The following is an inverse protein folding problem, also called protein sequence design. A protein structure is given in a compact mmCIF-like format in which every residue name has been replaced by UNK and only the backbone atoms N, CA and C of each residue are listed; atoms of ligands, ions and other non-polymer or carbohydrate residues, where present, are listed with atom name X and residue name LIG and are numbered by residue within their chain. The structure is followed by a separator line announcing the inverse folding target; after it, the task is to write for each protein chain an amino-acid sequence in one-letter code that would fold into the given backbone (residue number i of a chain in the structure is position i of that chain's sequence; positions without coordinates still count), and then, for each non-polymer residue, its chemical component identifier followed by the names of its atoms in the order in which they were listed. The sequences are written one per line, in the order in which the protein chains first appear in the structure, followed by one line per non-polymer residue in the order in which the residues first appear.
data_IF_384940459038
#
_entry.id   IF_384940459038
#
_cell.length_a   1.000
_cell.length_b   1.000
_cell.length_c   1.000
_cell.angle_alpha   90.00
_cell.angle_beta   90.00
_cell.angle_gamma   90.00
#
_symmetry.space_group_name_H-M   'P 1'
#
loop_
_entity.id
_entity.type
_entity.pdbx_description
1 polymer ?
#
# COMPACT_ATOMS: atom_id res chain seq x y z
N UNK A 1 7.28 11.67 -0.92
CA UNK A 1 7.91 12.31 -0.65
C UNK A 1 7.34 13.89 -0.93
N UNK A 2 6.87 14.79 -0.10
CA UNK A 2 5.97 15.96 -0.43
C UNK A 2 6.86 17.33 -0.94
N UNK A 3 6.69 17.87 -1.76
CA UNK A 3 6.52 18.97 -2.47
C UNK A 3 5.58 20.35 -2.00
N UNK A 4 5.89 20.80 -0.71
CA UNK A 4 4.93 22.28 -0.32
C UNK A 4 5.32 23.18 -1.27
N UNK A 5 4.24 24.11 -1.52
CA UNK A 5 4.19 25.75 -1.23
C UNK A 5 4.30 25.89 -2.87
N UNK A 6 3.44 24.95 -3.43
CA UNK A 6 3.09 25.01 -5.42
C UNK A 6 2.08 26.03 -5.31
N UNK A 7 2.01 26.54 -4.57
CA UNK A 7 0.73 28.26 -4.70
C UNK A 7 2.24 29.38 -4.74
N UNK A 8 3.26 29.24 -4.86
CA UNK A 8 4.60 30.13 -5.11
C UNK A 8 4.74 29.81 -6.46
N UNK A 9 4.53 29.07 -7.09
CA UNK A 9 4.98 28.37 -8.80
C UNK A 9 3.82 29.18 -9.39
N UNK A 10 3.75 29.91 -10.31
CA UNK A 10 2.68 29.99 -11.26
C UNK A 10 1.58 28.68 -11.56
N UNK A 11 0.25 28.83 -12.13
CA UNK A 11 -0.06 27.35 -12.19
C UNK A 11 0.43 26.61 -13.64
N UNK A 12 0.64 27.70 -14.50
CA UNK A 12 0.67 27.00 -15.68
C UNK A 12 2.29 26.37 -15.75
N UNK A 13 3.20 26.77 -14.53
CA UNK A 13 4.85 26.49 -14.73
C UNK A 13 4.00 25.39 -13.72
N UNK A 14 3.22 24.91 -13.35
CA UNK A 14 3.38 23.91 -11.96
C UNK A 14 3.45 22.04 -12.02
N UNK A 15 2.91 22.07 -13.79
CA UNK A 15 3.56 20.79 -14.44
C UNK A 15 4.91 20.54 -14.22
N UNK A 16 5.42 21.45 -15.05
CA UNK A 16 6.70 21.47 -15.73
C UNK A 16 7.69 21.42 -14.38
N UNK A 17 7.29 22.19 -13.41
CA UNK A 17 8.26 22.62 -11.80
C UNK A 17 7.78 20.61 -11.62
N UNK A 18 6.70 20.20 -11.28
CA UNK A 18 6.41 18.82 -11.00
C UNK A 18 7.60 18.08 -11.29
N UNK A 19 7.50 17.49 -12.53
CA UNK A 19 8.46 17.03 -13.70
C UNK A 19 9.79 17.26 -13.79
N UNK A 20 10.32 18.62 -13.46
CA UNK A 20 11.63 18.85 -12.97
C UNK A 20 11.90 18.18 -11.79
N UNK A 21 11.23 18.30 -10.53
CA UNK A 21 11.19 17.69 -9.53
C UNK A 21 11.38 15.55 -9.36
N UNK A 22 10.63 15.02 -9.96
CA UNK A 22 10.58 13.90 -10.15
C UNK A 22 11.57 13.49 -11.01
N UNK A 23 12.32 14.21 -12.38
CA UNK A 23 13.19 13.71 -12.65
C UNK A 23 14.77 13.70 -11.98
N UNK A 24 14.30 14.93 -11.14
CA UNK A 24 15.53 14.88 -9.92
C UNK A 24 15.39 13.83 -9.31
N UNK A 25 14.70 13.45 -8.51
CA UNK A 25 14.72 12.09 -7.33
C UNK A 25 14.68 11.03 -7.61
N UNK A 26 13.92 10.53 -9.06
CA UNK A 26 14.19 9.71 -9.53
C UNK A 26 15.05 8.48 -9.31
N UNK A 27 16.09 9.47 -10.04
CA UNK A 27 17.69 8.90 -10.31
C UNK A 27 17.91 8.50 -8.94
N UNK A 28 17.58 9.08 -7.47
CA UNK A 28 18.17 8.94 -6.12
C UNK A 28 17.22 7.99 -5.12
N UNK A 29 16.36 7.84 -5.82
CA UNK A 29 14.97 6.74 -4.96
C UNK A 29 14.18 6.45 -6.72
N UNK A 30 14.10 5.36 -6.73
CA UNK A 30 13.14 5.14 -7.60
C UNK A 30 11.71 4.80 -7.37
N UNK A 31 11.56 5.00 -6.12
CA UNK A 31 10.61 4.72 -5.39
C UNK A 31 10.00 5.73 -5.04
N UNK A 32 10.12 6.74 -4.64
CA UNK A 32 10.09 7.93 -4.03
C UNK A 32 8.72 8.47 -5.22
N UNK A 33 7.15 8.11 -4.30
CA UNK A 33 6.48 9.01 -4.85
C UNK A 33 6.67 10.42 -4.43
N UNK A 34 6.02 11.07 -5.44
CA UNK A 34 6.43 12.72 -5.13
C UNK A 34 4.73 13.56 -5.54
N UNK A 35 4.22 14.09 -4.17
CA UNK A 35 3.46 14.76 -4.42
C UNK A 35 3.40 15.92 -4.03
N UNK A 36 3.03 17.00 -4.79
CA UNK A 36 2.70 18.45 -4.77
C UNK A 36 1.79 18.66 -3.86
N UNK A 37 1.92 19.80 -2.36
CA UNK A 37 1.09 20.10 -1.75
C UNK A 37 1.14 21.96 -1.72
N UNK A 38 -0.23 22.45 -1.47
CA UNK A 38 -0.48 23.76 -1.33
C UNK A 38 -0.19 24.06 0.46
N UNK A 39 0.09 24.78 1.09
CA UNK A 39 -0.19 25.49 2.74
C UNK A 39 0.16 23.89 3.56
N UNK A 40 1.12 23.05 2.92
CA UNK A 40 1.41 21.80 4.02
C UNK A 40 -0.32 20.74 4.14
N UNK A 41 -0.98 21.21 3.26
CA UNK A 41 -2.31 20.33 3.47
C UNK A 41 -2.00 18.92 2.66
N UNK A 42 -1.52 17.66 3.68
CA UNK A 42 -1.56 16.69 2.48
C UNK A 42 -2.60 15.69 3.25
N UNK A 43 -2.91 14.40 2.26
CA UNK A 43 -4.22 14.12 3.23
C UNK A 43 -3.75 12.90 4.15
N UNK A 44 -4.18 13.01 5.13
CA UNK A 44 -4.26 12.35 6.61
C UNK A 44 -3.76 10.83 6.14
N UNK A 45 -4.64 10.23 4.82
CA UNK A 45 -4.55 8.93 4.63
C UNK A 45 -2.98 8.78 3.71
N UNK A 46 -2.24 9.51 3.28
CA UNK A 46 -1.21 9.49 2.75
C UNK A 46 -0.40 9.51 3.59
N UNK A 47 -0.56 9.95 5.19
CA UNK A 47 0.42 9.79 6.40
C UNK A 47 0.03 8.60 7.14
N UNK A 48 -1.20 8.30 7.49
CA UNK A 48 -1.70 7.09 8.08
C UNK A 48 -2.45 6.22 7.85
N UNK A 49 -2.22 4.77 8.20
CA UNK A 49 -3.18 3.58 7.84
C UNK A 49 -4.70 3.93 8.63
N UNK A 50 -5.08 4.88 7.92
CA UNK A 50 -6.56 4.49 8.40
C UNK A 50 -7.56 3.26 7.68
N UNK A 51 -7.17 2.29 8.78
CA UNK A 51 -8.13 0.92 8.59
C UNK A 51 -9.06 1.49 9.18
N UNK A 52 -10.42 1.32 8.56
CA UNK A 52 -11.72 1.88 9.16
C UNK A 52 -11.86 1.14 10.21
N UNK A 53 -11.46 2.13 11.48
CA UNK A 53 -12.48 1.55 12.68
C UNK A 53 -13.50 1.59 12.74
N UNK A 54 -14.25 0.49 13.13
CA UNK A 54 -16.20 0.43 13.24
C UNK A 54 -16.17 1.53 14.23
N UNK A 55 -17.22 2.16 14.02
CA UNK A 55 -17.58 3.19 14.58
C UNK A 55 -18.01 2.86 15.84
N UNK A 56 -16.97 3.01 17.10
CA UNK A 56 -17.78 2.72 18.36
C UNK A 56 -18.68 4.03 18.51
N UNK A 57 -20.17 3.74 18.33
CA UNK A 57 -20.90 4.98 18.84
C UNK A 57 -20.99 5.56 19.85
N UNK A 58 -21.30 6.74 20.09
CA UNK A 58 -21.05 7.62 20.94
C UNK A 58 -20.24 8.92 21.52
N UNK A 59 -18.89 8.92 20.73
CA UNK A 59 -17.83 10.38 20.79
C UNK A 59 -17.56 10.59 19.87
N UNK A 60 -17.56 11.54 19.01
CA UNK A 60 -16.51 11.89 17.87
C UNK A 60 -15.11 12.64 18.21
N UNK A 61 -14.21 11.66 17.78
CA UNK A 61 -12.88 11.80 18.04
C UNK A 61 -12.52 13.20 16.89
N UNK A 62 -11.50 13.45 18.18
CA UNK A 62 -11.13 15.07 17.51
C UNK A 62 -10.29 14.73 15.74
N UNK A 63 -10.25 13.39 15.31
CA UNK A 63 -10.69 13.09 13.94
C UNK A 63 -11.49 13.55 12.67
N UNK A 64 -12.80 12.92 13.22
CA UNK A 64 -13.98 12.88 12.77
C UNK A 64 -14.71 14.68 12.27
N UNK A 65 -14.24 15.36 13.23
CA UNK A 65 -14.21 16.66 13.63
C UNK A 65 -13.36 17.57 12.56
N UNK A 66 -12.35 16.99 12.09
CA UNK A 66 -11.21 17.38 11.41
C UNK A 66 -12.07 16.87 9.60
N UNK A 67 -12.23 15.95 9.61
CA UNK A 67 -12.95 15.38 8.54
C UNK A 67 -14.53 16.27 8.08
N UNK A 68 -15.09 16.57 9.11
CA UNK A 68 -16.51 17.31 8.71
C UNK A 68 -16.57 18.85 8.36
N UNK A 69 -15.60 19.46 9.19
CA UNK A 69 -14.86 20.31 8.89
C UNK A 69 -14.49 21.02 7.18
N UNK A 70 -14.12 19.97 6.56
CA UNK A 70 -13.49 20.29 5.31
C UNK A 70 -14.46 20.04 4.19
N UNK A 71 -15.53 19.79 4.08
CA UNK A 71 -16.28 20.47 3.52
C UNK A 71 -16.66 21.43 2.73
N UNK A 72 -15.56 21.96 1.95
CA UNK A 72 -15.12 23.48 1.23
C UNK A 72 -14.43 22.83 -0.32
N UNK A 73 -15.32 22.48 -1.54
CA UNK A 73 -14.98 22.05 -2.75
C UNK A 73 -13.52 22.65 -3.05
N UNK A 74 -12.59 21.75 -2.99
CA UNK A 74 -11.55 22.19 -3.16
C UNK A 74 -10.44 21.17 -3.99
N UNK A 75 -9.55 20.62 -4.95
CA UNK A 75 -9.07 20.14 -5.27
C UNK A 75 -8.29 18.91 -4.50
N UNK A 76 -8.50 17.97 -3.50
CA UNK A 76 -8.09 16.79 -3.32
C UNK A 76 -7.77 15.52 -3.90
N UNK A 77 -6.30 15.55 -4.24
CA UNK A 77 -5.95 14.42 -4.85
C UNK A 77 -6.13 13.43 -4.07
N UNK A 78 -7.41 12.65 -4.40
CA UNK A 78 -8.27 11.49 -3.96
C UNK A 78 -7.03 10.36 -4.29
N UNK A 79 -6.43 9.58 -3.28
CA UNK A 79 -6.01 8.19 -3.47
C UNK A 79 -7.14 7.19 -4.24
N UNK A 80 -6.45 6.14 -4.99
CA UNK A 80 -7.30 4.82 -5.28
C UNK A 80 -6.95 3.78 -4.70
N UNK A 81 -8.08 2.88 -4.44
CA UNK A 81 -7.52 1.78 -3.52
C UNK A 81 -8.08 0.28 -4.31
N UNK A 82 -7.35 -0.40 -4.59
CA UNK A 82 -7.81 -1.62 -4.81
C UNK A 82 -7.59 -2.97 -4.10
N UNK A 83 -8.71 -3.78 -3.74
CA UNK A 83 -8.60 -4.56 -2.65
C UNK A 83 -8.76 -6.12 -3.61
N UNK A 84 -8.33 -7.25 -3.51
CA UNK A 84 -8.28 -8.24 -3.87
C UNK A 84 -8.27 -9.06 -2.93
N UNK A 85 -9.08 -10.46 -3.16
CA UNK A 85 -9.37 -11.36 -1.85
C UNK A 85 -9.05 -12.77 -2.10
N UNK A 86 -8.51 -13.84 -1.68
CA UNK A 86 -8.55 -15.02 -2.61
C UNK A 86 -8.76 -16.27 -1.13
N UNK A 87 -9.49 -17.32 -2.03
CA UNK A 87 -8.79 -18.66 -0.76
C UNK A 87 -7.54 -19.38 -1.09
N UNK A 88 -7.39 -20.45 -0.33
CA UNK A 88 -6.38 -21.54 -0.52
C UNK A 88 -4.91 -20.93 0.42
N UNK A 89 -4.04 -21.38 -0.12
CA UNK A 89 -2.45 -20.87 0.31
C UNK A 89 -2.21 -20.85 -1.27
N UNK A 90 -1.54 -19.34 -0.75
CA UNK A 90 -0.63 -18.69 -2.06
C UNK A 90 1.10 -19.15 -2.20
N UNK A 91 1.73 -18.79 -2.98
CA UNK A 91 3.28 -18.93 -3.46
C UNK A 91 3.54 -17.54 -2.84
N UNK A 92 4.16 -18.15 -1.90
CA UNK A 92 5.40 -17.10 -1.19
C UNK A 92 6.02 -16.45 -2.28
N UNK A 93 6.82 -17.04 -2.61
CA UNK A 93 7.35 -16.24 -3.97
C UNK A 93 6.88 -15.43 -5.14
N UNK A 94 6.01 -15.34 -5.91
CA UNK A 94 4.78 -14.50 -6.32
C UNK A 94 3.97 -13.45 -5.54
N UNK A 95 4.13 -13.99 -4.21
CA UNK A 95 3.46 -12.68 -3.35
C UNK A 95 4.29 -11.60 -3.05
N UNK A 96 5.99 -12.45 -2.46
CA UNK A 96 7.04 -11.52 -2.50
C UNK A 96 7.45 -10.61 -3.68
N UNK A 97 7.63 -11.31 -4.71
CA UNK A 97 7.69 -10.41 -5.88
C UNK A 97 6.66 -9.45 -6.28
N UNK A 98 5.54 -9.29 -5.86
CA UNK A 98 4.78 -8.35 -5.98
C UNK A 98 4.91 -7.49 -4.90
N UNK A 99 5.46 -7.46 -3.62
CA UNK A 99 5.72 -6.74 -2.68
C UNK A 99 7.15 -6.08 -2.96
N UNK A 100 8.09 -6.72 -3.90
CA UNK A 100 9.38 -6.04 -3.78
C UNK A 100 9.33 -4.85 -5.20
N UNK A 101 8.32 -5.62 -5.95
CA UNK A 101 8.04 -4.51 -7.02
C UNK A 101 6.67 -4.89 -7.17
N UNK A 102 6.03 -3.22 -6.42
CA UNK A 102 4.44 -2.83 -6.83
C UNK A 102 3.95 -2.38 -8.11
N UNK A 103 3.10 -2.61 -8.49
CA UNK A 103 2.36 -2.55 -9.36
C UNK A 103 2.91 -0.43 -9.68
N UNK A 104 2.82 -0.23 -10.84
CA UNK A 104 2.54 1.52 -10.71
C UNK A 104 1.78 2.59 -9.79
N UNK A 105 2.21 3.69 -9.14
CA UNK A 105 1.36 4.42 -8.42
C UNK A 105 0.98 4.12 -7.29
N UNK A 106 1.48 2.51 -7.34
CA UNK A 106 1.23 2.06 -5.25
C UNK A 106 1.97 2.35 -4.81
N UNK A 107 2.11 3.45 -3.76
CA UNK A 107 3.12 3.74 -2.51
C UNK A 107 2.93 2.66 -1.34
N UNK A 108 1.60 2.12 -1.51
CA UNK A 108 1.21 1.25 0.29
C UNK A 108 0.63 0.29 -0.55
N UNK A 109 1.01 -1.05 0.16
CA UNK A 109 0.28 -2.13 0.61
C UNK A 109 0.21 -2.86 1.68
N UNK A 110 -1.08 -3.74 1.75
CA UNK A 110 -1.45 -4.14 3.07
C UNK A 110 -1.97 -5.58 2.78
N UNK A 111 -1.77 -6.21 3.88
CA UNK A 111 -3.04 -7.70 3.85
C UNK A 111 -2.55 -8.76 4.39
N UNK A 112 -2.97 -10.04 4.07
CA UNK A 112 -3.30 -11.03 4.53
C UNK A 112 -2.56 -11.87 3.83
N UNK A 113 -2.05 -12.79 3.83
CA UNK A 113 -1.56 -14.24 2.81
C UNK A 113 -1.46 -15.51 4.03
N UNK A 114 -2.24 -16.42 3.12
CA UNK A 114 -1.51 -17.66 3.84
C UNK A 114 -0.79 -18.55 3.51
N UNK A 115 -0.23 -19.40 3.81
CA UNK A 115 1.04 -20.24 2.70
C UNK A 115 1.29 -21.76 3.37
N UNK A 116 1.26 -22.20 2.87
CA UNK A 116 1.25 -23.76 3.04
C UNK A 116 2.64 -24.24 3.39
N UNK A 117 2.87 -24.79 4.98
CA UNK A 117 4.35 -25.17 5.29
C UNK A 117 4.19 -26.62 5.83
N UNK A 118 4.61 -27.26 4.66
CA UNK A 118 4.24 -28.91 5.62
C UNK A 118 3.19 -29.46 5.01
N UNK A 119 2.12 -30.29 6.04
CA UNK A 119 1.07 -30.34 6.90
C UNK A 119 0.20 -29.17 7.25
N UNK A 120 0.48 -27.70 7.32
CA UNK A 120 -0.03 -26.73 7.92
C UNK A 120 0.14 -25.62 7.64
N UNK A 121 -1.14 -25.32 7.80
CA UNK A 121 -1.17 -23.67 7.02
C UNK A 121 -1.02 -22.40 8.00
N UNK A 122 -0.22 -21.61 7.43
CA UNK A 122 0.14 -20.39 7.98
C UNK A 122 -0.34 -18.97 7.36
N UNK A 123 -0.65 -18.24 8.50
CA UNK A 123 -1.64 -17.35 8.38
C UNK A 123 -0.25 -15.51 8.42
N UNK A 124 -0.09 -14.82 7.28
CA UNK A 124 1.12 -13.54 7.77
C UNK A 124 0.28 -12.30 7.23
N UNK A 125 0.78 -11.33 8.16
CA UNK A 125 0.80 -9.79 7.40
C UNK A 125 1.61 -9.47 6.97
N UNK A 126 1.37 -8.64 5.78
CA UNK A 126 2.35 -7.90 4.61
C UNK A 126 1.76 -6.55 4.86
N UNK A 127 3.01 -5.72 4.80
CA UNK A 127 2.94 -4.35 4.93
C UNK A 127 3.84 -3.64 4.28
N UNK A 128 3.81 -2.87 2.99
CA UNK A 128 4.49 -2.68 2.27
C UNK A 128 4.48 -1.05 2.12
N UNK A 129 5.54 0.17 2.90
CA UNK A 129 5.63 1.18 2.61
C UNK A 129 7.28 1.74 1.67
N UNK A 130 6.80 2.33 0.29
CA UNK A 130 7.50 2.54 -0.48
C UNK A 130 8.44 1.19 -0.80
N UNK A 131 10.01 1.43 -0.60
CA UNK A 131 10.67 0.16 -0.55
C UNK A 131 10.98 -0.80 0.23
N UNK A 132 10.35 -0.75 1.69
CA UNK A 132 10.08 -0.83 2.75
C UNK A 132 8.79 -2.24 3.15
N UNK A 133 9.41 -3.35 2.97
CA UNK A 133 8.35 -5.03 2.86
C UNK A 133 8.67 -5.47 4.76
N UNK A 134 7.84 -5.10 5.36
CA UNK A 134 7.32 -5.84 6.60
C UNK A 134 6.07 -7.47 6.23
N UNK A 135 7.05 -8.28 7.01
CA UNK A 135 6.25 -9.52 7.12
C UNK A 135 5.78 -9.85 8.66
N UNK A 136 5.19 -10.01 8.91
CA UNK A 136 4.83 -10.56 10.56
C UNK A 136 3.65 -12.14 10.20
N UNK A 137 3.28 -12.66 11.52
CA UNK A 137 2.81 -13.74 11.89
C UNK A 137 1.84 -13.12 11.55
N UNK A 138 0.43 -13.93 11.11
CA UNK A 138 -1.03 -12.80 11.74
C UNK A 138 -1.97 -13.55 12.60
N UNK A 139 -2.46 -13.17 13.15
CA UNK A 139 -3.32 -13.31 14.56
C UNK A 139 -4.53 -14.84 13.67
N UNK A 140 -4.52 -15.71 14.16
CA UNK A 140 -5.57 -17.08 14.09
C UNK A 140 -6.99 -16.38 13.26
N UNK A 141 -7.31 -15.84 13.94
CA UNK A 141 -8.88 -14.95 12.99
C UNK A 141 -8.07 -14.61 12.01
N UNK A 142 -7.54 -14.01 11.16
CA UNK A 142 -7.73 -13.53 9.84
C UNK A 142 -7.29 -14.12 9.19
N UNK A 143 -8.29 -13.58 8.06
CA UNK A 143 -8.79 -13.95 6.64
C UNK A 143 -7.96 -14.21 6.03
N UNK A 144 -7.81 -15.42 5.43
CA UNK A 144 -6.62 -15.68 4.49
C UNK A 144 -5.70 -15.59 3.72
N UNK A 145 -6.47 -14.79 2.44
CA UNK A 145 -5.93 -13.94 1.72
C UNK A 145 -6.68 -12.85 1.61
N UNK A 146 -6.09 -11.67 2.06
CA UNK A 146 -6.70 -10.16 1.47
C UNK A 146 -5.53 -8.87 1.31
N UNK A 147 -5.50 -8.54 0.41
CA UNK A 147 -4.09 -7.50 -0.19
C UNK A 147 -5.37 -6.86 -0.40
N UNK A 148 -4.48 -5.57 -0.05
CA UNK A 148 -4.54 -3.84 -0.19
C UNK A 148 -4.01 -2.92 -0.46
N UNK A 149 -4.09 -2.29 -1.89
CA UNK A 149 -3.02 -1.85 -2.68
C UNK A 149 -3.83 0.08 -2.90
N UNK A 150 -2.66 0.85 -2.35
CA UNK A 150 -3.05 2.20 -2.06
C UNK A 150 -2.01 2.98 -3.07
N UNK A 151 -2.85 3.85 -3.92
CA UNK A 151 -2.31 4.88 -4.81
C UNK A 151 -2.50 5.87 -5.38
N UNK A 152 -1.92 6.58 -6.30
CA UNK A 152 -2.60 7.69 -6.97
C UNK A 152 -2.70 7.73 -8.30
N UNK A 153 -3.59 7.67 -9.36
CA UNK A 153 -4.21 7.37 -10.96
C UNK A 153 -3.37 5.93 -10.74
N UNK A 154 -3.83 5.26 -10.40
CA UNK A 154 -3.78 3.56 -10.51
C UNK A 154 -4.92 3.17 -11.59
N UNK A 155 -3.89 2.65 -12.60
CA UNK A 155 -4.44 1.54 -13.54
C UNK A 155 -5.28 0.17 -12.70
N UNK A 156 -6.56 0.77 -12.45
CA UNK A 156 -7.45 0.24 -10.91
C UNK A 156 -7.32 -1.62 -11.65
N UNK A 157 -7.36 -1.65 -12.81
CA UNK A 157 -7.26 -3.34 -13.82
C UNK A 157 -5.78 -3.88 -13.31
N UNK A 158 -4.79 -3.30 -14.29
CA UNK A 158 -3.77 -3.25 -14.12
C UNK A 158 -3.49 -4.03 -13.08
N UNK A 159 -3.71 -3.19 -11.67
CA UNK A 159 -2.86 -3.52 -9.98
C UNK A 159 -3.77 -4.54 -9.57
N UNK A 160 -5.35 -4.70 -10.08
CA UNK A 160 -6.30 -5.95 -10.03
C UNK A 160 -5.57 -6.99 -10.07
N UNK A 161 -5.05 -7.06 -11.60
CA UNK A 161 -4.72 -8.26 -12.36
C UNK A 161 -3.40 -8.93 -11.96
N UNK A 162 -2.71 -7.94 -11.65
CA UNK A 162 -1.40 -8.28 -10.74
C UNK A 162 -1.02 -8.57 -9.02
N UNK A 163 -2.25 -8.03 -8.76
CA UNK A 163 -2.69 -8.97 -7.16
C UNK A 163 -3.16 -9.92 -7.25
N UNK A 164 -4.50 -10.58 -8.03
CA UNK A 164 -4.78 -11.61 -8.34
C UNK A 164 -3.62 -12.49 -9.28
N UNK A 165 -2.88 -12.58 -9.64
CA UNK A 165 -1.65 -13.44 -9.89
C UNK A 165 -0.99 -13.95 -9.34
N UNK A 166 -0.39 -12.50 -8.13
CA UNK A 166 0.46 -13.29 -6.66
C UNK A 166 -0.59 -13.83 -5.80
N UNK A 167 -2.14 -13.59 -6.00
CA UNK A 167 -2.79 -14.07 -5.41
C UNK A 167 -3.23 -15.69 -5.20
N UNK A 168 -2.93 -16.46 -6.35
CA UNK A 168 -3.12 -17.07 -7.34
C UNK A 168 -3.03 -18.52 -6.31
N UNK A 169 -3.88 -19.78 -6.23
CA UNK A 169 -3.84 -20.50 -5.02
C UNK A 169 -3.05 -21.12 -5.75
N UNK A 170 -2.30 -22.24 -4.92
CA UNK A 170 -1.28 -23.24 -4.79
C UNK A 170 -1.71 -24.43 -4.26
N UNK A 171 -2.06 -25.54 -5.41
CA UNK A 171 -1.64 -26.71 -4.84
C UNK A 171 -0.33 -27.60 -4.27
N UNK A 172 -0.23 -27.37 -2.76
CA UNK A 172 0.59 -28.31 -2.15
C UNK A 172 1.60 -27.40 -1.42
N UNK A 173 2.47 -27.83 -0.57
CA UNK A 173 3.52 -27.06 -0.06
C UNK A 173 4.49 -26.14 -0.37
N UNK A 174 3.79 -25.04 -0.10
CA UNK A 174 5.17 -23.68 -0.70
C UNK A 174 6.96 -24.01 -0.63
N UNK A 175 6.97 -24.15 -1.70
CA UNK A 175 9.03 -24.39 -2.14
C UNK A 175 9.43 -23.71 -1.05
N UNK A 176 10.75 -24.86 -0.97
CA UNK A 176 11.92 -24.77 0.74
C UNK A 176 12.52 -22.81 0.10
N UNK A 177 12.40 -22.77 -1.09
CA UNK A 177 13.19 -20.94 -1.36
C UNK A 177 12.25 -20.12 -0.82
N UNK A 178 10.81 -19.95 -1.61
CA UNK A 178 10.07 -19.09 -0.88
C UNK A 178 9.71 -19.00 0.89
N UNK A 179 9.54 -20.01 0.85
CA UNK A 179 9.37 -19.98 2.67
C UNK A 179 11.09 -19.45 3.56
N UNK A 180 12.54 -19.64 2.50
CA UNK A 180 13.08 -18.91 2.96
C UNK A 180 13.35 -17.19 2.51
N UNK A 181 12.48 -17.14 1.62
CA UNK A 181 12.64 -15.47 1.56
C UNK A 181 11.85 -14.99 2.50
N UNK A 182 10.76 -15.71 2.82
CA UNK A 182 9.26 -14.99 4.02
C UNK A 182 10.21 -14.70 5.25
N UNK A 183 10.75 -15.46 5.73
CA UNK A 183 11.47 -15.62 6.96
C UNK A 183 12.67 -15.00 7.25
N UNK A 184 13.13 -14.39 5.52
CA UNK A 184 14.26 -13.53 5.75
C UNK A 184 13.85 -11.95 5.98
N UNK A 185 12.41 -11.62 5.17
CA UNK A 185 11.67 -10.55 5.34
C UNK A 185 11.16 -10.58 7.05
N UNK A 186 10.83 -11.38 7.16
CA UNK A 186 9.74 -11.57 9.00
C UNK A 186 11.00 -11.25 9.96
N UNK A 187 12.53 -11.69 9.89
CA UNK A 187 13.52 -11.02 10.56
C UNK A 187 14.07 -9.67 10.29
N UNK A 188 13.78 -9.17 9.16
CA UNK A 188 14.08 -7.55 9.37
C UNK A 188 13.35 -6.90 9.35
N UNK A 189 11.98 -7.44 9.85
CA UNK A 189 10.50 -7.03 10.18
C UNK A 189 10.79 -6.78 11.48
N UNK A 190 11.68 -6.41 12.96
CA UNK A 190 11.56 -6.86 13.86
C UNK A 190 11.99 -5.32 14.48
#
# INVERSE_FOLDING_TARGET
MVVNKLDRVPAAERAATMERFESRIRPVNPHAYVVGVTAGRIDPTLLYDIAAATPESGQLSFRELLVDTGAHDHDHTHADSVTVVSDGCVDPDAVIDLLEEPPAGVYRMKGTIAVRYRASTRRYTVNVVGPSVHIAVAPAQAQSNSLVAIGMGLDTAQVRDRMRSALTSVSGPAAPQGIRRLQRYRRLSI
#
